data_IF_717530960415
#
_entry.id   IF_717530960415
#
_cell.length_a   1.000
_cell.length_b   1.000
_cell.length_c   1.000
_cell.angle_alpha   90.00
_cell.angle_beta   90.00
_cell.angle_gamma   90.00
#
_symmetry.space_group_name_H-M   'P 1'
#
loop_
_entity.id
_entity.type
_entity.pdbx_description
1 polymer ?
#
# COMPACT_ATOMS: atom_id res chain seq x y z
N UNK A 1 28.18 16.95 -6.60
CA UNK A 1 27.15 16.48 -6.79
C UNK A 1 26.30 16.37 -5.53
N UNK A 2 25.37 16.30 -6.06
CA UNK A 2 23.81 16.44 -5.07
C UNK A 2 24.03 15.32 -4.26
N UNK A 3 23.69 15.03 -3.09
CA UNK A 3 23.39 14.01 -1.97
C UNK A 3 22.72 13.72 -2.25
N UNK A 4 22.06 12.24 -2.11
CA UNK A 4 21.09 11.40 -2.00
C UNK A 4 20.11 12.06 -1.52
N UNK A 5 19.23 12.28 -1.60
CA UNK A 5 17.71 13.09 -0.07
C UNK A 5 17.70 11.35 1.12
N UNK A 6 18.86 12.16 1.89
CA UNK A 6 18.43 11.55 3.35
C UNK A 6 17.00 12.09 3.35
N UNK A 7 16.09 10.79 3.64
CA UNK A 7 14.93 11.02 4.27
C UNK A 7 13.56 9.70 4.29
N UNK A 8 14.36 8.73 3.31
CA UNK A 8 13.33 7.88 3.54
C UNK A 8 14.58 6.50 3.74
N UNK A 9 14.68 6.05 4.29
CA UNK A 9 15.16 4.89 5.08
C UNK A 9 15.56 3.36 4.48
N UNK A 10 17.03 3.78 3.72
CA UNK A 10 17.39 2.48 3.23
C UNK A 10 17.52 1.89 3.79
N UNK A 11 16.71 0.49 4.22
CA UNK A 11 16.52 -0.50 3.97
C UNK A 11 17.53 -1.32 3.34
N UNK A 12 18.81 -1.55 3.55
CA UNK A 12 19.59 -2.04 2.48
C UNK A 12 19.40 -3.46 2.46
N UNK A 13 18.27 -4.39 2.66
CA UNK A 13 18.31 -5.61 1.89
C UNK A 13 16.66 -6.01 1.59
N UNK A 14 15.94 -4.69 1.07
CA UNK A 14 14.61 -5.10 -0.11
C UNK A 14 14.40 -5.68 -1.21
N UNK A 15 13.74 -6.94 -1.31
CA UNK A 15 13.89 -7.33 -2.37
C UNK A 15 13.85 -5.83 -3.80
N UNK A 16 14.03 -6.08 -4.94
CA UNK A 16 13.54 -5.08 -5.81
C UNK A 16 12.21 -4.75 -5.38
N UNK A 17 11.45 -6.15 -5.96
CA UNK A 17 9.71 -6.31 -5.70
C UNK A 17 8.79 -5.63 -4.62
N UNK A 18 9.82 -5.88 -3.63
CA UNK A 18 9.34 -5.33 -2.30
C UNK A 18 9.61 -3.52 -2.43
N UNK A 19 10.82 -3.33 -2.79
CA UNK A 19 10.95 -2.06 -2.99
C UNK A 19 9.98 -1.28 -4.42
N UNK A 20 9.41 -1.56 -5.18
CA UNK A 20 8.58 -1.36 -6.25
C UNK A 20 7.36 -1.23 -5.57
N UNK A 21 6.53 -2.09 -5.09
CA UNK A 21 5.54 -2.16 -4.20
C UNK A 21 5.11 -1.06 -3.61
N UNK A 22 5.94 -0.92 -2.47
CA UNK A 22 6.32 0.06 -1.68
C UNK A 22 6.18 1.07 -2.22
N UNK A 23 7.01 1.59 -3.30
CA UNK A 23 7.08 3.04 -3.63
C UNK A 23 5.56 3.42 -4.69
N UNK A 24 5.16 2.20 -4.99
CA UNK A 24 3.98 2.42 -5.39
C UNK A 24 2.61 2.64 -5.17
N UNK A 25 2.35 1.73 -3.87
CA UNK A 25 1.41 2.32 -2.27
C UNK A 25 1.64 3.66 -2.27
N UNK A 26 3.20 4.00 -1.71
CA UNK A 26 3.01 5.44 -1.40
C UNK A 26 2.61 5.78 -2.52
N UNK A 27 3.19 6.43 -3.41
CA UNK A 27 2.89 7.10 -4.42
C UNK A 27 1.23 7.18 -4.79
N UNK A 28 0.53 6.39 -4.89
CA UNK A 28 -1.13 6.42 -4.96
C UNK A 28 -1.56 6.87 -3.96
N UNK A 29 -1.12 6.16 -2.50
CA UNK A 29 -1.94 7.19 -1.19
C UNK A 29 -1.48 8.62 -1.02
N UNK A 30 -0.70 9.08 -1.75
CA UNK A 30 0.22 10.66 -1.26
C UNK A 30 -0.91 11.52 -2.22
N UNK A 31 -1.37 10.35 -3.32
CA UNK A 31 -1.53 11.29 -5.09
C UNK A 31 -3.25 11.52 -4.45
N UNK A 32 -3.99 10.83 -3.79
CA UNK A 32 -4.84 10.32 -3.57
C UNK A 32 -5.79 11.28 -2.30
N UNK A 33 -6.30 11.97 -2.22
CA UNK A 33 -6.79 12.86 -0.78
C UNK A 33 -7.86 12.32 -0.08
N UNK A 34 -8.19 11.48 -0.84
CA UNK A 34 -9.80 10.47 0.37
C UNK A 34 -8.54 9.45 0.90
N UNK A 35 -7.50 8.80 0.05
CA UNK A 35 -6.90 7.92 0.81
C UNK A 35 -5.97 8.18 2.11
N UNK A 36 -5.23 9.69 1.58
CA UNK A 36 -4.64 10.33 2.54
C UNK A 36 -5.27 11.14 3.62
N UNK A 37 -6.12 11.40 3.60
CA UNK A 37 -7.22 12.14 4.54
C UNK A 37 -8.00 10.93 5.23
N UNK A 38 -8.25 9.46 5.35
CA UNK A 38 -8.65 8.77 6.04
C UNK A 38 -7.86 8.01 6.90
N UNK A 39 -8.13 8.19 8.27
CA UNK A 39 -7.05 7.74 9.45
C UNK A 39 -7.18 5.86 9.33
N UNK A 40 -8.19 5.22 8.70
CA UNK A 40 -8.21 4.07 9.23
C UNK A 40 -7.72 3.20 7.84
N UNK A 41 -7.83 3.72 6.41
CA UNK A 41 -6.96 3.41 5.52
C UNK A 41 -5.59 3.47 5.19
N UNK A 42 -5.17 4.84 6.12
CA UNK A 42 -3.59 4.84 6.15
C UNK A 42 -3.20 4.09 7.83
N UNK A 43 -3.53 3.67 8.21
CA UNK A 43 -3.20 2.74 9.30
C UNK A 43 -2.92 1.22 8.31
N UNK A 44 -4.09 0.89 7.78
CA UNK A 44 -3.70 -0.35 6.90
C UNK A 44 -2.38 -0.03 6.02
N UNK A 45 -2.36 0.89 5.31
CA UNK A 45 -1.38 1.17 4.40
C UNK A 45 0.18 1.55 5.62
N UNK A 46 -0.12 1.59 6.32
CA UNK A 46 1.32 1.87 7.35
C UNK A 46 1.84 0.28 7.42
N UNK A 47 0.76 -0.75 7.89
CA UNK A 47 0.83 -1.84 8.10
C UNK A 47 1.69 -2.62 7.38
N UNK A 48 0.86 -2.40 5.45
CA UNK A 48 1.69 -3.11 4.78
C UNK A 48 2.90 -2.75 4.47
N UNK A 49 3.45 -0.85 4.85
CA UNK A 49 4.57 -0.95 4.17
C UNK A 49 5.25 -1.38 5.08
N UNK A 50 5.28 -1.51 6.64
CA UNK A 50 5.65 -2.18 7.83
C UNK A 50 6.10 -3.90 7.30
N UNK A 51 5.28 -4.29 6.59
CA UNK A 51 5.40 -5.83 6.47
C UNK A 51 6.27 -5.90 5.11
N UNK A 52 5.89 -5.03 4.24
CA UNK A 52 6.88 -4.75 3.16
C UNK A 52 8.30 -4.36 3.30
N UNK A 53 8.34 -3.42 4.65
CA UNK A 53 10.08 -3.27 5.29
C UNK A 53 10.94 -4.42 5.49
N UNK A 54 10.01 -5.45 6.17
CA UNK A 54 10.62 -6.63 6.51
C UNK A 54 10.95 -7.48 5.65
N UNK A 55 10.85 -7.85 4.49
CA UNK A 55 10.82 -8.56 3.37
C UNK A 55 9.98 -9.36 3.56
N UNK A 56 8.65 -9.36 4.20
CA UNK A 56 7.05 -9.78 4.09
C UNK A 56 6.98 -10.16 2.26
N UNK A 57 6.03 -11.27 1.88
CA UNK A 57 5.82 -11.71 0.56
C UNK A 57 5.11 -10.77 0.09
N UNK A 58 5.06 -10.12 -1.17
CA UNK A 58 4.32 -8.63 -1.73
C UNK A 58 3.05 -9.32 -1.98
N UNK A 59 2.55 -10.62 -2.20
CA UNK A 59 1.69 -11.44 -2.85
C UNK A 59 0.58 -11.05 -1.53
N UNK A 60 0.97 -11.84 -0.39
CA UNK A 60 0.75 -12.15 0.81
C UNK A 60 0.00 -10.06 1.24
N UNK A 61 1.41 -9.60 1.65
CA UNK A 61 0.69 -7.98 1.91
C UNK A 61 -0.20 -7.47 0.56
N UNK A 62 -0.27 -7.64 0.14
CA UNK A 62 -0.85 -7.26 -0.87
C UNK A 62 -2.53 -7.82 -0.84
N UNK A 63 -2.33 -8.91 -0.65
CA UNK A 63 -4.30 -10.22 -0.19
C UNK A 63 -4.26 -9.46 0.91
N UNK A 64 -3.61 -9.19 2.64
CA UNK A 64 -4.37 -8.54 3.42
C UNK A 64 -4.72 -7.02 3.22
N UNK A 65 -3.67 -6.41 2.85
CA UNK A 65 -4.55 -5.15 2.55
C UNK A 65 -5.98 -4.63 1.67
N UNK A 66 -5.95 -5.59 0.72
CA UNK A 66 -6.95 -6.12 0.20
C UNK A 66 -8.49 -6.55 0.80
N UNK A 67 -7.87 -7.24 1.64
CA UNK A 67 -9.16 -8.12 2.42
C UNK A 67 -9.03 -6.50 3.83
N UNK A 68 -8.79 -6.12 4.23
CA UNK A 68 -8.61 -4.93 5.02
C UNK A 68 -9.35 -4.14 4.34
N UNK A 69 -9.32 -3.29 3.58
CA UNK A 69 -10.37 -2.76 2.55
C UNK A 69 -11.25 -2.80 1.99
N UNK A 70 -11.74 -4.39 2.14
CA UNK A 70 -12.76 -5.01 1.76
C UNK A 70 -13.83 -4.59 2.96
N UNK A 71 -13.06 -4.81 4.25
CA UNK A 71 -13.78 -5.03 5.57
C UNK A 71 -14.08 -3.65 5.98
N UNK A 72 -13.08 -2.53 5.34
CA UNK A 72 -13.98 -1.47 5.42
C UNK A 72 -15.09 -0.79 4.79
N UNK A 73 -15.31 -1.51 3.57
CA UNK A 73 -16.10 -1.28 2.75
C UNK A 73 -17.50 -1.97 2.92
N UNK A 74 -17.20 -2.87 3.18
CA UNK A 74 -18.71 -3.55 4.28
C UNK A 74 -19.09 -2.20 5.83
N UNK A 75 -18.19 -2.18 6.04
CA UNK A 75 -18.15 -0.87 7.65
C UNK A 75 -18.46 0.36 6.97
N UNK A 76 -18.97 0.76 5.70
CA UNK A 76 -18.59 2.34 5.09
C UNK A 76 -20.63 1.64 4.23
N UNK A 77 -20.90 0.96 4.59
CA UNK A 77 -22.05 0.77 3.39
C UNK A 77 -21.71 1.04 1.68
N UNK A 78 -20.53 0.67 1.18
CA UNK A 78 -19.70 0.31 0.01
C UNK A 78 -19.73 2.12 -0.54
N UNK A 79 -19.87 2.91 0.29
CA UNK A 79 -19.85 4.07 0.25
C UNK A 79 -18.40 4.89 0.02
N UNK A 80 -17.25 4.05 0.12
CA UNK A 80 -15.90 4.40 0.35
C UNK A 80 -15.69 5.19 -1.02
N UNK A 81 -14.41 6.22 -0.79
CA UNK A 81 -13.77 6.97 -1.72
C UNK A 81 -13.42 6.29 -3.29
N UNK A 82 -13.49 7.04 -4.53
CA UNK A 82 -12.87 6.24 -5.30
C UNK A 82 -11.58 5.80 -5.19
N UNK A 83 -10.82 6.50 -4.27
CA UNK A 83 -9.04 6.06 -4.22
C UNK A 83 -9.60 4.98 -3.69
N UNK A 84 -9.99 4.05 -2.81
CA UNK A 84 -10.01 2.98 -2.31
C UNK A 84 -10.43 1.87 -3.45
N UNK A 85 -10.95 2.18 -4.00
CA UNK A 85 -11.36 0.85 -5.28
C UNK A 85 -10.33 0.84 -6.57
N UNK A 86 -9.45 2.26 -6.52
CA UNK A 86 -8.02 2.74 -7.34
C UNK A 86 -6.93 1.74 -6.67
N UNK A 87 -7.14 1.40 -5.45
CA UNK A 87 -6.47 0.78 -4.65
C UNK A 87 -6.02 -0.47 -4.70
N UNK A 88 -7.48 -0.84 -4.93
CA UNK A 88 -7.83 -2.64 -5.01
C UNK A 88 -7.98 -3.01 -6.04
N UNK A 89 -7.92 -2.39 -7.07
CA UNK A 89 -7.81 -3.10 -8.51
C UNK A 89 -6.06 -2.45 -8.78
N UNK A 90 -5.20 -1.72 -7.74
CA UNK A 90 -3.76 -2.04 -8.04
C UNK A 90 -3.21 -3.66 -7.73
N UNK A 91 -3.78 -4.07 -6.06
CA UNK A 91 -3.35 -4.77 -4.91
C UNK A 91 -3.77 -6.04 -5.72
N UNK A 92 -4.68 -6.40 -6.67
CA UNK A 92 -4.88 -7.55 -7.56
C UNK A 92 -4.22 -7.90 -8.50
N UNK A 93 -3.14 -6.94 -9.11
CA UNK A 93 -1.78 -7.28 -9.84
C UNK A 93 -0.60 -8.18 -9.05
N UNK A 94 -0.65 -7.88 -8.03
CA UNK A 94 -0.09 -8.45 -7.00
C UNK A 94 -0.66 -10.23 -6.32
N UNK A 95 -1.87 -10.24 -6.17
CA UNK A 95 -2.52 -11.47 -5.74
C UNK A 95 -2.84 -12.32 -6.90
N UNK A 96 -3.01 -11.71 -8.13
CA UNK A 96 -3.36 -12.83 -9.50
C UNK A 96 -2.21 -13.45 -10.00
N UNK A 97 -1.93 -14.69 -9.03
CA UNK A 97 -1.20 -15.72 -9.78
C UNK A 97 -1.23 -15.83 -11.20
N UNK A 98 -0.14 -15.50 -12.21
CA UNK A 98 0.30 -15.75 -13.49
C UNK A 98 -0.44 -17.51 -13.83
#
# INVERSE_FOLDING_TARGET
MRKPDEGVGMHQDLTPENNEFMTKLRWMVNRDPDLLGNKDIMKFVELALFKASKNEPRDEIAKELDEELSDYLVKTDFKAPAGVKKLQAELKKYTEVL
#
